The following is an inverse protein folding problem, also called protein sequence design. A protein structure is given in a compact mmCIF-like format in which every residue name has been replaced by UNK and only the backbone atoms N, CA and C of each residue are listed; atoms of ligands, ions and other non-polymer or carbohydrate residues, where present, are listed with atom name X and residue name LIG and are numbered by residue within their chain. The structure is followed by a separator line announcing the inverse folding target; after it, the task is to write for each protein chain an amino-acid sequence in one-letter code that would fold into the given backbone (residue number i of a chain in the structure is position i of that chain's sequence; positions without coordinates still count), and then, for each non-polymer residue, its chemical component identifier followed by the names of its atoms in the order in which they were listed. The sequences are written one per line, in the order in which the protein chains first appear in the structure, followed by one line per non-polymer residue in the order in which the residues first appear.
data_IF_823099362629
#
_entry.id   IF_823099362629
#
_cell.length_a   1.000
_cell.length_b   1.000
_cell.length_c   1.000
_cell.angle_alpha   90.00
_cell.angle_beta   90.00
_cell.angle_gamma   90.00
#
_symmetry.space_group_name_H-M   'P 1'
#
loop_
_entity.id
_entity.type
_entity.pdbx_description
1 polymer ?
#
# COMPACT_ATOMS: atom_id res chain seq x y z
N UNK A 1 11.44 14.27 -3.01
CA UNK A 1 10.11 13.72 -1.98
C UNK A 1 9.61 12.71 -3.32
N UNK A 2 8.69 12.00 -2.88
CA UNK A 2 8.15 11.03 -3.76
C UNK A 2 7.19 11.41 -4.87
N UNK A 3 7.02 10.47 -6.21
CA UNK A 3 6.37 10.92 -6.78
C UNK A 3 5.64 9.68 -7.39
N UNK A 4 4.15 9.86 -7.53
CA UNK A 4 3.19 8.93 -7.17
C UNK A 4 1.96 8.36 -8.28
N UNK A 5 2.21 7.86 -9.41
CA UNK A 5 1.45 7.68 -10.30
C UNK A 5 -0.13 7.75 -9.44
N UNK A 6 -1.14 8.27 -9.93
CA UNK A 6 -2.82 8.19 -9.35
C UNK A 6 -2.92 6.88 -10.72
N UNK A 7 -3.65 5.88 -9.82
CA UNK A 7 -4.20 4.97 -10.98
C UNK A 7 -5.80 5.26 -11.90
N UNK A 8 -6.13 6.36 -11.16
CA UNK A 8 -7.45 6.44 -11.63
C UNK A 8 -7.23 7.83 -12.58
N UNK A 9 -6.35 9.02 -12.35
CA UNK A 9 -6.56 10.18 -12.90
C UNK A 9 -5.19 9.91 -14.22
N UNK A 10 -3.95 9.46 -13.85
CA UNK A 10 -3.09 9.10 -14.38
C UNK A 10 -1.94 10.39 -14.18
N UNK A 11 -2.18 11.02 -13.25
CA UNK A 11 -1.18 11.84 -12.76
C UNK A 11 -0.18 11.24 -11.88
N UNK A 12 0.72 11.84 -12.32
CA UNK A 12 2.14 11.49 -11.39
C UNK A 12 2.02 12.69 -10.36
N UNK A 13 1.26 12.44 -9.27
CA UNK A 13 1.45 13.33 -8.14
C UNK A 13 2.60 13.62 -7.03
N UNK A 14 2.90 14.79 -7.17
CA UNK A 14 4.30 14.96 -5.93
C UNK A 14 3.48 14.16 -4.55
N UNK A 15 4.44 13.89 -3.46
CA UNK A 15 3.92 13.56 -2.02
C UNK A 15 3.26 14.55 -1.70
N UNK A 16 3.15 15.72 -1.73
CA UNK A 16 2.53 16.82 -1.05
C UNK A 16 0.87 17.03 -1.67
N UNK A 17 0.61 16.78 -2.37
CA UNK A 17 -0.76 16.31 -2.93
C UNK A 17 -1.52 14.86 -2.40
N UNK A 18 -0.72 14.22 -2.39
CA UNK A 18 -1.14 12.77 -1.15
C UNK A 18 -1.31 13.19 0.06
N UNK A 19 -1.75 12.10 0.72
CA UNK A 19 -1.95 11.79 1.95
C UNK A 19 -1.63 10.19 2.36
N UNK A 20 -0.91 10.24 3.41
CA UNK A 20 -0.56 8.92 3.67
C UNK A 20 -1.54 7.77 4.44
N UNK A 21 -2.04 6.70 4.25
CA UNK A 21 -2.84 5.84 5.14
C UNK A 21 -2.04 4.74 6.08
N UNK A 22 -1.23 4.50 5.50
CA UNK A 22 -0.27 3.49 6.79
C UNK A 22 -0.77 2.38 5.79
N UNK A 23 -0.46 1.34 6.43
CA UNK A 23 -0.57 -0.34 5.55
C UNK A 23 -2.02 -0.46 4.60
N UNK A 24 -1.71 -1.11 3.62
CA UNK A 24 -2.38 -1.31 2.50
C UNK A 24 -2.96 -2.78 2.76
N UNK A 25 -3.90 -3.60 2.19
CA UNK A 25 -4.36 -4.76 2.39
C UNK A 25 -4.56 -5.22 3.75
N UNK A 26 -5.50 -4.19 5.05
CA UNK A 26 -5.44 -4.24 5.87
C UNK A 26 -7.38 -4.77 6.23
N UNK A 27 -7.37 -5.96 6.36
CA UNK A 27 -9.25 -6.53 6.79
C UNK A 27 -9.77 -6.16 8.24
N UNK A 28 -11.06 -5.20 7.62
CA UNK A 28 -11.92 -4.87 8.93
C UNK A 28 -12.68 -6.17 9.31
N UNK A 29 -12.26 -5.67 10.84
CA UNK A 29 -12.77 -6.13 11.86
C UNK A 29 -13.87 -5.39 12.98
N UNK A 30 -15.26 -5.72 12.66
CA UNK A 30 -16.35 -4.99 13.30
C UNK A 30 -17.24 -5.77 14.85
N UNK A 31 -18.44 -5.23 14.52
CA UNK A 31 -19.68 -6.15 15.10
C UNK A 31 -19.08 -7.85 15.01
N UNK A 32 -19.07 -8.56 16.07
CA UNK A 32 -19.08 -10.07 16.03
C UNK A 32 -18.28 -10.16 16.00
N UNK A 33 -17.00 -9.87 15.66
CA UNK A 33 -15.17 -10.80 15.81
C UNK A 33 -15.22 -10.57 17.30
N UNK A 34 -13.59 -11.64 17.01
CA UNK A 34 -13.45 -11.52 18.83
C UNK A 34 -13.01 -10.44 19.40
N UNK A 35 -12.57 -10.08 20.59
CA UNK A 35 -11.53 -8.94 21.45
C UNK A 35 -10.30 -8.99 20.73
N UNK A 36 -9.74 -10.18 20.12
CA UNK A 36 -8.48 -10.29 19.86
C UNK A 36 -8.07 -9.69 18.55
N UNK A 37 -9.16 -10.28 17.57
CA UNK A 37 -9.11 -9.71 16.27
C UNK A 37 -9.67 -8.53 15.57
N UNK A 38 -10.59 -7.78 17.16
CA UNK A 38 -10.54 -6.12 16.66
C UNK A 38 -9.96 -5.24 17.66
N UNK A 39 -8.86 -6.14 18.93
CA UNK A 39 -7.53 -5.50 19.29
C UNK A 39 -6.60 -4.93 17.82
N UNK A 40 -6.67 -6.32 17.37
CA UNK A 40 -5.44 -6.27 16.35
C UNK A 40 -5.74 -5.22 15.14
N UNK A 41 -7.49 -5.38 14.49
CA UNK A 41 -7.97 -4.29 13.51
C UNK A 41 -7.42 -3.32 14.03
N UNK A 42 -7.61 -2.41 15.08
CA UNK A 42 -7.90 -1.28 15.69
C UNK A 42 -6.26 -0.81 15.77
N UNK A 43 -5.33 -1.58 16.58
CA UNK A 43 -3.90 -1.22 17.58
C UNK A 43 -2.80 -1.61 16.03
N UNK A 44 -2.76 -2.91 15.26
CA UNK A 44 -1.87 -3.52 14.97
C UNK A 44 -1.84 -3.68 13.72
N UNK A 45 -0.33 -3.18 13.08
CA UNK A 45 0.16 -2.44 11.82
C UNK A 45 1.51 -3.26 11.75
N UNK A 46 1.19 -4.06 10.19
CA UNK A 46 2.43 -4.13 9.50
C UNK A 46 3.68 -2.95 9.72
N UNK A 47 4.65 -3.05 9.92
CA UNK A 47 5.77 -2.42 9.60
C UNK A 47 7.27 -2.61 9.52
N UNK A 48 7.08 -3.07 8.10
CA UNK A 48 8.71 -3.93 7.71
C UNK A 48 9.18 -2.83 7.26
N UNK A 49 10.93 -3.29 7.56
CA UNK A 49 11.48 -2.44 6.73
C UNK A 49 12.06 -3.18 5.39
N UNK A 50 11.67 -2.13 4.51
CA UNK A 50 12.02 -2.80 3.14
C UNK A 50 10.59 -2.71 2.65
N UNK A 51 10.69 -3.48 1.40
CA UNK A 51 8.76 -3.28 0.50
C UNK A 51 8.22 -3.23 1.66
N UNK A 52 6.72 -2.37 1.34
CA UNK A 52 5.93 -2.21 2.28
C UNK A 52 4.46 -1.60 1.18
N UNK A 53 3.56 -2.27 1.28
CA UNK A 53 2.16 -2.20 0.56
C UNK A 53 1.13 -1.09 1.59
N UNK A 54 1.33 0.03 1.05
CA UNK A 54 0.85 1.55 1.64
C UNK A 54 -0.04 2.08 0.87
N UNK A 55 -1.54 2.67 1.69
CA UNK A 55 -2.37 3.20 1.60
C UNK A 55 -2.08 4.72 0.87
N UNK A 56 -2.68 5.66 -0.02
CA UNK A 56 -2.41 6.97 -0.61
C UNK A 56 -3.87 7.32 -0.57
N UNK A 57 -4.21 8.25 -0.73
CA UNK A 57 -5.28 9.37 -1.00
C UNK A 57 -4.79 10.61 -1.81
N UNK A 58 -5.39 10.30 -2.95
CA UNK A 58 -4.81 11.74 -3.45
C UNK A 58 -5.91 13.28 -3.20
N UNK A 59 -5.27 13.71 -2.00
CA UNK A 59 -6.13 14.36 -1.60
C UNK A 59 -6.55 15.91 -2.35
N UNK A 60 -5.49 16.56 -3.00
CA UNK A 60 -5.36 17.50 -3.81
C UNK A 60 -5.68 17.39 -5.88
N UNK A 61 -6.35 16.16 -5.44
CA UNK A 61 -6.52 15.48 -6.97
C UNK A 61 -7.98 15.09 -7.31
N UNK A 62 -8.02 13.82 -7.44
CA UNK A 62 -9.30 12.91 -7.72
C UNK A 62 -10.04 12.53 -6.78
N UNK A 63 -9.52 12.48 -5.28
CA UNK A 63 -9.64 12.21 -3.36
C UNK A 63 -9.74 10.81 -3.98
N UNK A 64 -9.74 9.83 -4.88
CA UNK A 64 -9.83 8.68 -4.19
C UNK A 64 -8.45 8.04 -3.52
N UNK A 65 -8.50 6.59 -2.86
CA UNK A 65 -7.86 6.06 -2.42
C UNK A 65 -6.78 4.74 -3.51
N UNK A 66 -5.59 4.45 -3.24
CA UNK A 66 -5.28 3.74 -3.93
C UNK A 66 -3.92 3.07 -3.44
N UNK A 67 -3.44 2.36 -3.97
CA UNK A 67 -2.26 1.23 -3.20
C UNK A 67 -0.63 1.64 -3.93
N UNK A 68 -0.06 1.70 -2.64
CA UNK A 68 1.33 1.97 -3.54
C UNK A 68 2.56 0.79 -3.02
N UNK A 69 3.37 0.39 -3.72
CA UNK A 69 4.48 -0.75 -3.40
C UNK A 69 5.87 0.42 -3.41
N UNK A 70 6.23 0.21 -1.83
CA UNK A 70 7.59 1.35 -2.15
C UNK A 70 8.37 0.42 -1.10
N UNK A 71 9.83 0.89 -1.27
CA UNK A 71 10.96 0.41 -0.17
C UNK A 71 11.00 1.53 1.01
N UNK A 72 10.54 1.26 2.02
CA UNK A 72 10.38 2.09 3.41
C UNK A 72 12.14 2.73 3.54
N UNK A 73 13.24 1.91 2.90
CA UNK A 73 14.65 1.99 3.39
C UNK A 73 14.93 3.24 1.86
N UNK A 74 14.36 2.75 1.27
CA UNK A 74 15.54 3.20 0.14
C UNK A 74 14.40 4.19 -1.24
N UNK A 75 13.53 4.49 -0.43
CA UNK A 75 12.06 5.44 -1.23
C UNK A 75 11.51 4.90 -2.28
N UNK A 76 12.01 3.73 -3.10
CA UNK A 76 11.99 3.32 -4.60
C UNK A 76 10.75 2.88 -3.97
N UNK A 77 9.81 3.28 -5.12
CA UNK A 77 8.30 2.99 -6.10
C UNK A 77 8.41 1.93 -6.93
N UNK A 78 8.07 0.85 -6.61
CA UNK A 78 7.43 -0.59 -7.46
C UNK A 78 6.77 -0.27 -8.23
N UNK A 79 5.63 0.69 -8.27
CA UNK A 79 4.16 1.07 -8.18
C UNK A 79 3.03 1.25 -7.72
N UNK A 80 2.10 1.69 -8.38
CA UNK A 80 0.60 2.10 -7.49
C UNK A 80 -0.38 1.20 -8.52
N UNK A 81 -1.60 1.08 -7.88
CA UNK A 81 -2.29 0.11 -8.24
C UNK A 81 -3.76 0.43 -7.51
N UNK A 82 -5.08 0.17 -7.90
CA UNK A 82 -5.86 0.09 -7.22
C UNK A 82 -6.72 -0.31 -6.26
N UNK A 83 -7.42 0.13 -4.95
CA UNK A 83 -6.85 0.14 -3.67
C UNK A 83 -8.65 -0.68 -3.87
N UNK A 84 -8.91 -1.41 -4.98
CA UNK A 84 -9.97 -2.63 -5.17
C UNK A 84 -9.66 -3.91 -5.19
N UNK A 85 -8.04 -4.17 -4.27
CA UNK A 85 -7.61 -5.15 -4.88
C UNK A 85 -7.37 -6.12 -3.68
N UNK A 86 -7.39 -7.26 -3.47
CA UNK A 86 -6.93 -7.75 -1.99
C UNK A 86 -5.90 -8.19 -2.03
N UNK A 87 -5.18 -7.92 -2.61
CA UNK A 87 -3.76 -8.69 -3.36
C UNK A 87 -2.88 -7.74 -3.96
N UNK A 88 -1.84 -7.13 -3.60
CA UNK A 88 -0.61 -7.03 -5.03
C UNK A 88 -0.62 -7.61 -6.06
N UNK A 89 -1.20 -7.04 -7.09
CA UNK A 89 -1.05 -7.09 -8.25
C UNK A 89 0.05 -7.94 -9.14
N UNK A 90 0.12 -9.31 -9.93
CA UNK A 90 1.19 -10.13 -10.35
C UNK A 90 2.18 -9.04 -10.98
N UNK A 91 1.96 -7.71 -11.25
CA UNK A 91 2.72 -6.91 -11.88
C UNK A 91 3.58 -6.02 -10.93
N UNK A 92 3.21 -6.10 -10.23
CA UNK A 92 3.92 -5.55 -8.82
C UNK A 92 4.54 -6.45 -8.16
N UNK A 93 4.23 -7.63 -7.87
CA UNK A 93 5.12 -8.45 -7.13
C UNK A 93 6.23 -8.87 -8.25
N UNK A 94 6.26 -8.95 -9.37
CA UNK A 94 7.47 -9.09 -10.67
C UNK A 94 8.04 -7.92 -10.57
N UNK A 95 7.31 -6.58 -10.75
CA UNK A 95 8.78 -5.78 -10.27
C UNK A 95 9.61 -4.95 -8.73
N UNK A 96 8.64 -5.76 -7.85
CA UNK A 96 9.50 -6.21 -6.33
C UNK A 96 10.33 -7.11 -6.35
N UNK A 97 10.17 -8.25 -6.97
CA UNK A 97 11.07 -9.59 -7.24
C UNK A 97 12.43 -9.63 -7.90
N UNK A 98 11.73 -8.75 -8.93
CA UNK A 98 13.19 -8.22 -9.89
C UNK A 98 14.37 -7.71 -9.15
N UNK A 99 13.91 -6.43 -7.93
CA UNK A 99 14.79 -5.69 -7.66
C UNK A 99 15.36 -6.43 -6.20
N UNK A 100 14.42 -7.63 -6.10
CA UNK A 100 14.35 -7.92 -4.09
C UNK A 100 14.13 -9.21 -4.28
N UNK A 101 15.54 -10.29 -4.96
CA UNK A 101 14.90 -11.38 -5.12
C UNK A 101 14.84 -12.69 -3.62
N UNK A 102 13.68 -13.84 -4.11
CA UNK A 102 13.75 -14.12 -2.23
C UNK A 102 12.71 -13.62 -1.65
N UNK A 103 12.15 -11.77 -2.32
CA UNK A 103 11.36 -11.14 -1.35
C UNK A 103 9.92 -12.40 -1.78
N UNK A 104 8.72 -12.40 -0.97
CA UNK A 104 7.55 -12.99 -1.10
C UNK A 104 6.64 -11.72 0.06
N UNK A 105 5.36 -11.62 -0.79
CA UNK A 105 4.15 -11.27 0.27
C UNK A 105 3.33 -12.13 1.46
N UNK A 106 3.46 -12.34 2.51
CA UNK A 106 2.86 -12.79 3.30
C UNK A 106 2.95 -14.92 2.83
N UNK A 107 2.20 -15.12 2.13
CA UNK A 107 2.39 -16.53 2.03
C UNK A 107 2.10 -16.72 0.40
N UNK A 108 2.58 -15.62 -0.61
CA UNK A 108 2.87 -15.22 -1.55
C UNK A 108 4.00 -15.14 -2.04
#
# INVERSE_FOLDING_TARGET
MLILECPYCGVKAEESELHAGGEAHLTRFGPGSSDAEFHDYLFMRENPRGVHFERWRHINGCGKWFHAARCTTTLEVFGTYSAQTLEPPQAIRDAVSAKRPGWRWRDL
#
